data_IF_124334148546
#
_entry.id   IF_124334148546
#
_cell.length_a   1.000
_cell.length_b   1.000
_cell.length_c   1.000
_cell.angle_alpha   90.00
_cell.angle_beta   90.00
_cell.angle_gamma   90.00
#
_symmetry.space_group_name_H-M   'P 1'
#
loop_
_entity.id
_entity.type
_entity.pdbx_description
1 polymer ?
#
# COMPACT_ATOMS: atom_id res chain seq x y z
N UNK A 1 3.39 23.71 -8.72
CA UNK A 1 2.89 23.45 -7.85
C UNK A 1 2.91 22.10 -7.19
N UNK A 2 3.62 21.63 -5.60
CA UNK A 2 3.94 19.92 -5.78
C UNK A 2 3.07 19.41 -4.32
N UNK A 3 2.60 18.56 -4.12
CA UNK A 3 2.33 17.95 -2.81
C UNK A 3 2.90 16.18 -3.17
N UNK A 4 3.57 15.80 -1.58
CA UNK A 4 3.73 14.64 -1.55
C UNK A 4 2.69 14.14 -0.47
N UNK A 5 2.16 12.87 -0.87
CA UNK A 5 1.59 11.89 0.22
C UNK A 5 2.29 10.87 0.52
N UNK A 6 2.04 10.51 1.46
CA UNK A 6 2.57 9.09 2.41
C UNK A 6 1.40 7.89 2.32
N UNK A 7 0.97 6.63 1.95
CA UNK A 7 0.16 5.99 2.28
C UNK A 7 0.48 5.24 3.06
N UNK A 8 -0.06 5.56 4.06
CA UNK A 8 0.01 5.02 5.52
C UNK A 8 -0.53 3.36 5.87
N UNK A 9 0.43 2.54 6.15
CA UNK A 9 0.52 0.90 6.10
C UNK A 9 -0.07 0.71 4.98
N UNK A 10 0.25 1.06 3.84
CA UNK A 10 -0.13 0.16 2.16
C UNK A 10 0.01 -0.95 2.45
N UNK A 11 0.54 -1.88 3.18
CA UNK A 11 0.90 -3.46 2.78
C UNK A 11 -0.34 -3.81 3.07
N UNK A 12 -0.36 -3.51 4.58
CA UNK A 12 -2.06 -3.59 5.22
C UNK A 12 -3.39 -3.32 4.75
N UNK A 13 -3.37 -2.68 3.77
CA UNK A 13 -4.40 -1.95 2.96
C UNK A 13 -4.66 -3.17 2.25
N UNK A 14 -3.63 -4.22 1.45
CA UNK A 14 -3.63 -5.14 0.09
C UNK A 14 -4.22 -6.32 1.07
N UNK A 15 -5.65 -7.34 0.82
CA UNK A 15 -5.61 -8.10 1.24
C UNK A 15 -5.29 -9.96 0.37
N UNK A 16 -4.16 -10.26 1.32
CA UNK A 16 -3.67 -11.48 0.83
C UNK A 16 -5.10 -12.52 0.70
N UNK A 17 -4.65 -13.70 -0.21
CA UNK A 17 -5.59 -14.26 -0.77
C UNK A 17 -5.62 -15.83 -0.08
N UNK A 18 -7.03 -16.38 0.54
CA UNK A 18 -7.05 -16.80 1.33
C UNK A 18 -6.20 -18.33 1.55
N UNK A 19 -6.36 -18.66 0.16
CA UNK A 19 -5.31 -19.82 0.24
C UNK A 19 -3.88 -19.77 -0.04
N UNK A 20 -3.49 -18.91 0.06
CA UNK A 20 -2.17 -18.10 0.53
C UNK A 20 -2.09 -17.86 2.23
N UNK A 21 -3.00 -17.69 2.70
CA UNK A 21 -2.78 -17.58 4.35
C UNK A 21 -2.20 -18.55 4.66
N UNK A 22 -2.05 -19.88 4.86
CA UNK A 22 -1.64 -20.75 5.60
C UNK A 22 0.46 -20.60 5.25
N UNK A 23 0.73 -20.11 4.07
CA UNK A 23 1.88 -19.67 3.80
C UNK A 23 2.67 -19.14 4.85
N UNK A 24 1.92 -17.79 5.02
CA UNK A 24 2.51 -16.78 5.99
C UNK A 24 2.14 -17.04 7.49
N UNK A 25 1.69 -18.47 8.02
CA UNK A 25 1.36 -18.50 9.43
C UNK A 25 3.04 -18.59 10.05
N UNK A 26 2.72 -18.43 11.15
CA UNK A 26 4.04 -18.09 12.22
C UNK A 26 3.21 -18.22 13.74
N UNK A 27 4.25 -18.92 14.81
CA UNK A 27 3.59 -19.34 15.75
C UNK A 27 4.78 -18.23 16.84
N UNK A 28 3.75 -17.46 17.83
CA UNK A 28 4.36 -16.99 19.52
C UNK A 28 4.38 -18.08 20.15
N UNK A 29 5.80 -17.46 20.77
CA UNK A 29 6.25 -18.48 22.16
C UNK A 29 5.68 -18.15 22.81
N UNK A 30 5.15 -19.12 24.00
CA UNK A 30 4.73 -18.51 25.79
C UNK A 30 5.88 -17.86 26.33
N UNK A 31 5.68 -17.15 27.11
CA UNK A 31 7.06 -17.10 28.34
C UNK A 31 7.30 -18.83 29.56
N UNK A 32 8.01 -18.77 28.98
CA UNK A 32 8.83 -19.71 29.39
C UNK A 32 8.39 -21.00 29.10
N UNK A 33 7.74 -21.55 28.18
CA UNK A 33 7.40 -22.16 27.40
C UNK A 33 5.89 -23.06 28.19
N UNK A 34 5.18 -22.51 29.15
CA UNK A 34 4.74 -22.36 30.11
C UNK A 34 3.25 -22.94 29.31
N UNK A 35 3.21 -22.35 28.03
CA UNK A 35 1.72 -23.27 27.43
C UNK A 35 2.08 -23.56 25.83
N UNK A 36 1.67 -24.30 24.96
CA UNK A 36 2.11 -24.56 23.56
C UNK A 36 1.64 -23.34 22.47
N UNK A 37 2.47 -22.85 21.78
CA UNK A 37 2.68 -22.12 21.35
C UNK A 37 1.78 -21.56 20.06
N UNK A 38 0.57 -20.14 20.36
CA UNK A 38 -0.49 -19.84 19.46
C UNK A 38 -0.06 -19.79 17.91
N UNK A 39 -0.82 -20.36 16.76
CA UNK A 39 -0.42 -20.07 15.81
C UNK A 39 -0.99 -18.91 14.77
N UNK A 40 -0.92 -18.48 14.38
CA UNK A 40 -1.43 -17.07 13.43
C UNK A 40 -0.95 -16.91 11.88
N UNK A 41 -1.88 -16.08 10.88
CA UNK A 41 -0.89 -15.87 10.11
C UNK A 41 -1.87 -15.00 9.56
N UNK A 42 -1.31 -14.16 8.91
CA UNK A 42 -1.66 -12.94 8.30
C UNK A 42 -2.57 -13.00 7.27
N UNK A 43 -3.57 -12.13 6.97
CA UNK A 43 -4.86 -11.79 6.09
C UNK A 43 -4.61 -10.82 5.36
N UNK A 44 -3.60 -10.22 5.47
CA UNK A 44 -2.99 -9.13 4.15
C UNK A 44 -1.48 -9.11 4.32
N UNK A 45 -1.35 -8.28 3.29
CA UNK A 45 0.65 -8.57 2.72
C UNK A 45 1.03 -8.03 3.91
N UNK A 46 2.14 -8.98 4.57
CA UNK A 46 2.97 -8.58 5.16
C UNK A 46 3.99 -7.86 4.99
N UNK A 47 4.66 -7.23 6.09
CA UNK A 47 5.87 -6.34 5.99
C UNK A 47 7.35 -7.43 5.96
N UNK A 48 7.96 -6.86 4.98
CA UNK A 48 9.35 -7.94 5.16
C UNK A 48 9.61 -8.68 4.45
N UNK A 49 8.14 -9.11 3.29
CA UNK A 49 8.53 -9.90 2.25
C UNK A 49 9.03 -9.29 1.50
N UNK A 50 10.41 -10.27 0.53
CA UNK A 50 10.71 -9.63 -0.51
C UNK A 50 9.72 -8.61 -1.76
N UNK A 51 8.93 -9.65 -2.07
CA UNK A 51 7.93 -9.56 -3.21
C UNK A 51 6.84 -7.99 -2.73
N UNK A 52 6.33 -8.02 -1.17
CA UNK A 52 5.59 -6.94 -0.98
C UNK A 52 5.83 -5.46 -1.72
N UNK A 53 7.23 -4.93 -1.69
CA UNK A 53 6.92 -3.89 -2.24
C UNK A 53 6.59 -3.85 -3.82
N UNK A 54 6.90 -4.87 -4.33
CA UNK A 54 6.20 -4.63 -6.30
C UNK A 54 4.86 -4.82 -6.12
N UNK A 55 4.36 -6.12 -5.02
CA UNK A 55 2.80 -6.09 -4.69
C UNK A 55 2.47 -4.73 -4.51
N UNK A 56 2.78 -4.08 -3.41
CA UNK A 56 2.29 -2.58 -3.50
C UNK A 56 2.16 -1.24 -4.32
N UNK A 57 3.50 -1.52 -5.15
CA UNK A 57 3.69 -0.58 -6.39
C UNK A 57 2.39 -0.71 -7.57
N UNK A 58 2.39 -1.70 -7.84
CA UNK A 58 1.26 -3.03 -8.80
C UNK A 58 -0.19 -1.95 -8.53
N UNK A 59 -0.85 -2.57 -6.85
CA UNK A 59 -1.79 -2.18 -6.15
C UNK A 59 -2.18 -0.64 -6.67
N UNK A 60 -1.46 0.13 -6.09
CA UNK A 60 -0.99 1.49 -5.95
C UNK A 60 -1.58 1.90 -7.49
N UNK A 61 -0.23 1.67 -8.21
CA UNK A 61 -0.84 2.40 -9.76
C UNK A 61 -1.80 1.85 -10.14
N UNK A 62 -2.69 0.45 -10.01
CA UNK A 62 -4.18 0.06 -10.55
C UNK A 62 -4.81 1.48 -9.77
N UNK A 63 -4.54 1.54 -8.93
CA UNK A 63 -5.58 2.88 -7.88
C UNK A 63 -5.12 4.34 -8.85
N UNK A 64 -4.00 4.37 -8.54
CA UNK A 64 -3.75 5.81 -9.66
C UNK A 64 -4.26 5.89 -10.74
N UNK A 65 -4.27 5.05 -11.90
CA UNK A 65 -4.32 4.52 -13.25
C UNK A 65 -5.89 5.46 -13.63
N UNK A 66 -6.77 5.41 -13.07
CA UNK A 66 -8.11 6.44 -13.42
C UNK A 66 -8.08 7.60 -13.12
N UNK A 67 -7.19 8.27 -12.06
CA UNK A 67 -6.67 9.43 -12.31
C UNK A 67 -6.11 9.85 -12.91
N UNK A 68 -4.56 9.28 -13.28
CA UNK A 68 -3.74 9.88 -14.46
C UNK A 68 -4.28 9.76 -15.87
N UNK A 69 -5.42 9.13 -15.68
CA UNK A 69 -6.17 8.82 -17.08
C UNK A 69 -7.15 10.63 -17.04
N UNK A 70 -7.78 10.81 -16.28
CA UNK A 70 -8.47 12.14 -15.80
C UNK A 70 -7.63 13.26 -15.65
N UNK A 71 -6.52 12.96 -14.92
CA UNK A 71 -5.98 14.62 -15.25
C UNK A 71 -4.50 14.82 -15.96
N UNK A 72 -4.66 14.85 -17.02
CA UNK A 72 -3.28 14.83 -18.23
C UNK A 72 -2.66 16.05 -17.79
N UNK A 73 -3.01 16.94 -17.31
CA UNK A 73 -2.28 18.09 -16.51
C UNK A 73 -1.62 18.04 -15.99
N UNK A 74 -1.67 16.99 -15.10
CA UNK A 74 -0.81 16.96 -13.27
C UNK A 74 -0.01 15.46 -13.41
N UNK A 75 0.90 16.06 -13.10
CA UNK A 75 2.14 14.32 -12.76
C UNK A 75 2.04 14.13 -12.09
N UNK A 76 1.76 12.65 -11.79
CA UNK A 76 1.80 12.22 -10.85
C UNK A 76 2.37 10.57 -10.48
N UNK A 77 3.41 11.15 -9.79
CA UNK A 77 4.64 9.85 -9.69
C UNK A 77 4.46 9.18 -8.61
N UNK A 78 5.07 8.04 -8.54
CA UNK A 78 4.90 6.71 -6.93
C UNK A 78 5.63 6.11 -7.22
N UNK A 79 6.21 5.94 -5.92
CA UNK A 79 7.22 4.46 -5.95
C UNK A 79 6.47 3.97 -3.76
N UNK A 80 6.08 3.01 -4.55
CA UNK A 80 5.43 1.93 -3.26
C UNK A 80 4.69 2.88 -2.91
N UNK A 81 4.84 3.18 -1.73
CA UNK A 81 3.71 4.46 -0.42
C UNK A 81 3.90 5.50 -0.69
N UNK A 82 4.62 6.12 -1.26
CA UNK A 82 5.36 7.88 -1.64
C UNK A 82 4.70 7.77 -2.86
N UNK A 83 3.74 8.74 -3.52
CA UNK A 83 2.38 9.75 -4.46
C UNK A 83 3.14 11.06 -4.15
N UNK A 84 4.17 11.68 -5.52
CA UNK A 84 4.40 12.60 -5.67
C UNK A 84 3.20 13.36 -6.61
N UNK A 85 2.37 14.60 -6.52
CA UNK A 85 1.77 14.96 -7.40
C UNK A 85 2.02 16.58 -7.59
N UNK A 86 2.47 16.68 -8.86
CA UNK A 86 2.81 17.76 -9.57
C UNK A 86 2.38 18.61 -10.48
N UNK A 87 1.79 20.11 -10.51
CA UNK A 87 0.29 20.33 -11.36
C UNK A 87 1.02 21.71 -11.57
N UNK A 88 0.61 22.79 -12.78
CA UNK A 88 0.97 24.16 -13.30
C UNK A 88 0.10 24.92 -12.36
N UNK A 89 -0.79 24.64 -11.25
CA UNK A 89 -1.20 25.41 -10.63
C UNK A 89 -2.16 24.96 -9.36
N UNK A 90 -2.26 25.67 -8.33
CA UNK A 90 -3.01 25.11 -7.27
C UNK A 90 -4.38 24.65 -7.41
N UNK A 91 -5.18 25.20 -8.28
CA UNK A 91 -6.33 24.69 -8.66
C UNK A 91 -6.43 23.18 -9.27
N UNK A 92 -5.64 23.42 -10.15
CA UNK A 92 -5.27 21.88 -10.86
C UNK A 92 -4.55 20.96 -9.79
N UNK A 93 -3.86 21.69 -8.91
CA UNK A 93 -3.14 20.50 -7.37
C UNK A 93 -4.51 19.97 -6.39
N UNK A 94 -5.24 20.90 -6.13
CA UNK A 94 -6.07 20.59 -5.24
C UNK A 94 -7.63 19.72 -6.37
N UNK A 95 -7.57 20.09 -6.95
CA UNK A 95 -8.56 19.13 -7.82
C UNK A 95 -8.08 18.02 -8.17
N UNK A 96 -6.85 17.65 -8.39
CA UNK A 96 -6.13 16.22 -8.58
C UNK A 96 -5.92 15.60 -7.06
N UNK A 97 -6.07 16.29 -6.13
CA UNK A 97 -6.02 15.42 -4.45
C UNK A 97 -6.67 15.24 -4.33
N UNK A 98 -8.01 15.74 -4.42
CA UNK A 98 -9.67 15.32 -4.45
C UNK A 98 -9.69 13.96 -5.13
N UNK A 99 -8.86 14.13 -6.11
CA UNK A 99 -9.24 12.48 -6.28
C UNK A 99 -8.23 11.40 -6.16
N UNK A 100 -7.08 11.33 -5.35
CA UNK A 100 -5.92 10.64 -5.12
C UNK A 100 -6.62 10.18 -3.76
N UNK A 101 -7.33 11.34 -2.84
CA UNK A 101 -7.02 10.66 -1.40
C UNK A 101 -8.76 10.55 -1.15
#
# INVERSE_FOLDING_TARGET
QLAVIDIKDCFFQIPLHPEDAPRFAFSVPSINREAPMKRYHWKVLPQGMKCSPSICQWYVASLLSPVRAQRREAIILHYVDDVLVSAPNNLILQHTLDLVV
#
